data_IF_050072617773
#
_entry.id   IF_050072617773
#
_cell.length_a   1.000
_cell.length_b   1.000
_cell.length_c   1.000
_cell.angle_alpha   90.00
_cell.angle_beta   90.00
_cell.angle_gamma   90.00
#
_symmetry.space_group_name_H-M   'P 1'
#
loop_
_entity.id
_entity.type
_entity.pdbx_description
1 polymer ?
#
# COMPACT_ATOMS: atom_id res chain seq x y z
N UNK A 1 -17.53 -2.73 -10.85
CA UNK A 1 -17.20 -1.37 -11.07
C UNK A 1 -15.88 -0.85 -10.12
N UNK A 2 -14.93 -0.22 -10.71
CA UNK A 2 -13.63 -0.01 -9.29
C UNK A 2 -14.19 1.31 -8.44
N UNK A 3 -14.16 1.29 -7.63
CA UNK A 3 -14.51 2.66 -6.57
C UNK A 3 -13.65 3.87 -7.19
N UNK A 4 -12.35 3.34 -7.28
CA UNK A 4 -11.00 4.67 -7.96
C UNK A 4 -11.26 5.17 -9.10
N UNK A 5 -12.29 4.69 -10.12
CA UNK A 5 -12.38 5.31 -11.20
C UNK A 5 -13.94 5.83 -11.37
N UNK A 6 -14.78 5.92 -10.44
CA UNK A 6 -16.23 5.98 -10.13
C UNK A 6 -16.45 7.81 -10.47
N UNK A 7 -17.68 7.89 -11.11
CA UNK A 7 -17.65 9.37 -11.52
C UNK A 7 -18.08 10.07 -10.40
N UNK A 8 -18.57 9.57 -9.02
CA UNK A 8 -18.25 10.25 -7.78
C UNK A 8 -17.09 10.50 -7.14
N UNK A 9 -16.06 9.73 -7.69
CA UNK A 9 -14.71 9.34 -6.66
C UNK A 9 -13.80 10.67 -7.31
N UNK A 10 -14.31 10.71 -9.11
CA UNK A 10 -13.78 12.13 -9.51
C UNK A 10 -14.17 13.41 -9.82
N UNK A 11 -15.97 13.20 -9.27
CA UNK A 11 -16.55 14.53 -9.07
C UNK A 11 -15.61 15.27 -7.69
N UNK A 12 -15.51 14.37 -6.60
CA UNK A 12 -14.77 14.56 -5.43
C UNK A 12 -13.25 15.42 -5.33
N UNK A 13 -12.40 14.65 -6.23
CA UNK A 13 -10.95 14.68 -6.64
C UNK A 13 -11.56 16.33 -7.46
N UNK A 14 -12.30 16.56 -8.63
CA UNK A 14 -12.21 17.57 -9.46
C UNK A 14 -12.70 18.60 -8.42
N UNK A 15 -13.30 18.65 -7.46
CA UNK A 15 -13.36 19.66 -6.71
C UNK A 15 -12.20 20.31 -5.34
N UNK A 16 -10.94 19.78 -5.14
CA UNK A 16 -10.09 19.64 -4.58
C UNK A 16 -8.87 20.00 -5.60
N UNK A 17 -9.06 21.35 -6.68
CA UNK A 17 -7.57 21.66 -6.96
C UNK A 17 -6.73 21.84 -6.48
N UNK A 18 -5.26 21.79 -6.65
CA UNK A 18 -4.19 21.41 -6.53
C UNK A 18 -3.30 20.88 -4.81
N UNK A 19 -4.58 20.17 -4.39
CA UNK A 19 -4.36 19.04 -3.43
C UNK A 19 -3.91 17.51 -3.60
N UNK A 20 -3.88 17.00 -4.57
CA UNK A 20 -3.25 16.33 -4.98
C UNK A 20 -2.38 15.97 -6.21
N UNK A 21 -1.85 15.58 -6.59
CA UNK A 21 -0.71 14.77 -7.65
C UNK A 21 -0.87 13.71 -7.79
N UNK A 22 -1.08 13.07 -8.85
CA UNK A 22 -1.38 12.00 -9.18
C UNK A 22 -0.52 11.23 -10.19
N UNK A 23 0.90 10.18 -9.45
CA UNK A 23 1.82 9.53 -9.48
C UNK A 23 1.64 8.23 -9.79
N UNK A 24 1.56 7.86 -11.38
CA UNK A 24 1.14 6.20 -11.51
C UNK A 24 1.81 5.55 -11.76
N UNK A 25 2.03 4.19 -11.67
CA UNK A 25 3.23 3.40 -12.01
C UNK A 25 3.37 3.12 -13.52
N UNK A 26 3.98 2.45 -13.90
CA UNK A 26 4.38 1.82 -15.33
C UNK A 26 3.16 0.57 -15.82
N UNK A 27 2.45 0.59 -16.48
CA UNK A 27 1.63 -0.58 -17.01
C UNK A 27 2.17 -1.93 -16.34
N UNK A 28 1.75 -2.96 -15.78
CA UNK A 28 2.98 -3.79 -15.68
C UNK A 28 4.07 -3.65 -14.57
N UNK A 29 3.98 -2.36 -13.95
CA UNK A 29 5.24 -1.87 -13.43
C UNK A 29 4.51 -2.23 -11.52
N UNK A 30 3.91 -3.20 -11.23
CA UNK A 30 3.20 -3.23 -10.18
C UNK A 30 4.40 -3.42 -8.93
N UNK A 31 5.26 -3.97 -9.72
CA UNK A 31 6.44 -4.05 -8.42
C UNK A 31 7.03 -2.86 -7.86
N UNK A 32 6.52 -2.22 -8.68
CA UNK A 32 7.13 -0.91 -8.18
C UNK A 32 6.26 0.52 -6.88
N UNK A 33 5.21 -0.30 -6.71
CA UNK A 33 3.91 -0.30 -5.69
C UNK A 33 4.22 -0.80 -4.39
N UNK A 34 5.14 0.28 -3.41
CA UNK A 34 5.19 0.07 -2.17
C UNK A 34 4.33 -0.62 -0.97
N UNK A 35 3.50 0.03 -1.29
CA UNK A 35 1.92 -0.87 -0.99
C UNK A 35 1.86 -2.27 -1.23
N UNK A 36 1.92 -2.15 -2.11
CA UNK A 36 1.44 -4.10 -2.62
C UNK A 36 2.42 -4.67 -2.16
N UNK A 37 3.99 -4.42 -1.80
CA UNK A 37 5.11 -5.28 -1.43
C UNK A 37 4.99 -5.37 0.18
N UNK A 38 4.11 -4.13 0.58
CA UNK A 38 4.31 -4.21 2.45
C UNK A 38 2.80 -4.90 2.61
N UNK A 39 1.68 -5.30 2.07
CA UNK A 39 0.32 -5.98 2.03
C UNK A 39 0.67 -7.25 2.01
N UNK A 40 1.81 -7.31 0.79
CA UNK A 40 1.94 -9.11 1.34
C UNK A 40 3.08 -9.45 2.16
N UNK A 41 4.10 -8.45 2.32
CA UNK A 41 5.05 -8.85 4.00
C UNK A 41 3.38 -9.18 5.07
N UNK A 42 2.79 -8.02 5.24
CA UNK A 42 1.79 -8.12 6.63
C UNK A 42 1.00 -9.35 6.40
N UNK A 43 0.64 -9.66 5.14
CA UNK A 43 -0.27 -10.61 4.68
C UNK A 43 0.38 -12.48 5.08
N UNK A 44 1.41 -12.29 5.35
CA UNK A 44 2.67 -13.46 5.52
C UNK A 44 3.22 -12.97 7.17
N UNK A 45 3.79 -12.27 7.51
CA UNK A 45 3.98 -11.91 9.09
C UNK A 45 3.11 -11.72 10.08
N UNK A 46 1.77 -11.14 9.51
CA UNK A 46 0.76 -10.67 10.72
C UNK A 46 -0.44 -11.33 10.63
N UNK A 47 -0.94 -11.83 9.23
CA UNK A 47 -2.33 -12.13 9.06
C UNK A 47 -2.46 -13.81 8.35
N UNK A 48 -1.49 -14.54 8.43
CA UNK A 48 -1.24 -15.60 7.77
C UNK A 48 -1.90 -17.01 8.73
N UNK A 49 -1.75 -16.39 10.22
CA UNK A 49 -1.79 -17.42 11.55
C UNK A 49 -2.60 -16.83 12.47
N UNK A 50 -2.82 -15.63 12.43
CA UNK A 50 -3.60 -15.11 13.40
C UNK A 50 -4.98 -15.61 13.57
N UNK A 51 -5.40 -16.12 15.37
CA UNK A 51 -6.22 -16.37 15.70
C UNK A 51 -6.66 -15.04 16.44
N UNK A 52 -8.29 -15.04 16.53
CA UNK A 52 -8.95 -13.61 17.25
C UNK A 52 -10.46 -14.26 17.40
N UNK A 53 -11.17 -13.93 18.40
CA UNK A 53 -11.98 -14.31 18.96
C UNK A 53 -13.27 -12.76 18.40
N UNK A 54 -12.82 -11.87 17.96
CA UNK A 54 -14.02 -10.80 17.79
C UNK A 54 -12.84 -10.07 16.55
N UNK A 55 -13.91 -8.98 15.59
CA UNK A 55 -13.83 -8.00 14.83
C UNK A 55 -12.79 -7.14 15.29
N UNK A 56 -13.38 -6.71 16.82
CA UNK A 56 -12.34 -5.93 17.61
C UNK A 56 -10.95 -6.29 17.49
N UNK A 57 -10.92 -7.54 18.04
CA UNK A 57 -10.07 -7.88 18.80
C UNK A 57 -8.87 -8.26 17.14
N UNK A 58 -8.94 -8.29 16.12
CA UNK A 58 -8.76 -8.20 14.65
C UNK A 58 -8.11 -6.77 14.47
N UNK A 59 -8.93 -5.94 14.15
CA UNK A 59 -8.69 -4.48 14.40
C UNK A 59 -7.27 -3.79 15.15
N UNK A 60 -7.31 -4.56 16.62
CA UNK A 60 -6.86 -4.21 17.47
C UNK A 60 -5.01 -5.03 17.50
N UNK A 61 -4.91 -6.27 16.91
CA UNK A 61 -4.04 -6.60 16.61
C UNK A 61 -3.37 -6.20 15.24
N UNK A 62 -4.17 -5.78 13.95
CA UNK A 62 -4.05 -4.90 12.98
C UNK A 62 -3.14 -3.44 13.50
N UNK A 63 -3.38 -2.59 14.11
CA UNK A 63 -3.21 -1.58 14.82
C UNK A 63 -2.03 -1.52 15.25
N UNK A 64 -1.69 -2.92 16.70
CA UNK A 64 -0.61 -2.94 17.18
C UNK A 64 0.95 -3.56 15.84
N UNK A 65 0.30 -4.20 14.87
CA UNK A 65 0.92 -4.31 14.18
C UNK A 65 1.69 -3.23 13.01
N UNK A 66 0.64 -2.26 12.88
CA UNK A 66 1.19 -1.14 12.53
C UNK A 66 1.78 -0.53 13.33
N UNK A 67 1.73 -0.19 14.73
CA UNK A 67 2.56 0.49 15.56
C UNK A 67 4.07 0.04 15.58
N UNK A 68 4.27 -0.88 15.60
CA UNK A 68 5.24 -1.97 15.52
C UNK A 68 6.53 -1.70 14.57
N UNK A 69 5.52 -1.71 13.10
CA UNK A 69 6.29 -0.95 12.16
C UNK A 69 6.98 0.17 11.73
N UNK A 70 6.14 0.95 12.40
CA UNK A 70 6.57 2.55 12.63
C UNK A 70 7.09 3.04 13.52
N UNK A 71 7.77 2.29 14.86
CA UNK A 71 8.63 2.44 15.67
C UNK A 71 9.90 2.47 14.86
N UNK A 72 10.37 1.53 14.05
CA UNK A 72 11.13 0.83 13.47
C UNK A 72 11.16 0.94 11.84
N UNK A 73 11.30 2.20 11.45
CA UNK A 73 10.22 2.20 9.51
C UNK A 73 11.89 1.83 9.02
N UNK A 74 11.64 0.93 8.09
CA UNK A 74 12.68 0.52 7.31
C UNK A 74 12.74 1.41 5.97
N UNK A 75 13.61 2.56 5.46
CA UNK A 75 13.36 3.05 4.27
C UNK A 75 13.71 1.55 2.87
N UNK A 76 12.63 1.72 1.97
CA UNK A 76 12.35 0.70 1.11
C UNK A 76 13.11 1.43 -0.40
N UNK A 77 14.40 0.92 -0.17
CA UNK A 77 15.34 1.27 -1.37
C UNK A 77 14.75 0.03 -2.73
N UNK A 78 14.88 0.53 -3.90
CA UNK A 78 14.98 -0.45 -5.28
C UNK A 78 15.90 -0.08 -5.98
N UNK A 79 16.86 -1.44 -6.26
CA UNK A 79 17.86 -1.69 -7.39
C UNK A 79 17.54 -1.76 -8.54
N UNK A 80 17.44 -1.34 -9.43
CA UNK A 80 17.53 -1.36 -11.07
C UNK A 80 18.71 -1.36 -11.55
N UNK A 81 18.94 -2.80 -12.56
CA UNK A 81 19.98 -2.75 -12.91
C UNK A 81 19.65 -2.85 -14.41
N UNK A 82 19.87 -1.49 -14.79
CA UNK A 82 20.56 -1.14 -16.15
C UNK A 82 21.60 -1.90 -16.48
N UNK A 83 21.17 -2.78 -17.87
CA UNK A 83 22.25 -3.29 -18.46
C UNK A 83 22.81 -2.18 -19.43
N UNK A 84 23.69 -1.55 -19.09
CA UNK A 84 24.71 -0.48 -20.31
C UNK A 84 24.57 -1.63 -21.57
N UNK A 85 23.82 -0.74 -22.46
CA UNK A 85 24.08 -0.72 -24.29
C UNK A 85 25.22 -0.30 -24.56
N UNK A 86 26.08 -1.23 -25.11
CA UNK A 86 27.72 -1.15 -25.60
C UNK A 86 27.14 -0.53 -26.24
#
# INVERSE_FOLDING_TARGET
HSAHISKETNAWLAARPGRFEFTFTPKHGSWLNLVEGFFSKFARSVLRHIRVASKQQLKDRIMAAMDHFNDNPVVHTWSYKLKKVA
#
